data_IF_029278205091
#
_entry.id   IF_029278205091
#
_cell.length_a   1.000
_cell.length_b   1.000
_cell.length_c   1.000
_cell.angle_alpha   90.00
_cell.angle_beta   90.00
_cell.angle_gamma   90.00
#
_symmetry.space_group_name_H-M   'P 1'
#
loop_
_entity.id
_entity.type
_entity.pdbx_description
1 polymer ?
#
# COMPACT_ATOMS: atom_id res chain seq x y z
N UNK A 1 18.54 -25.45 -5.22
CA UNK A 1 17.45 -24.49 -5.50
C UNK A 1 18.90 -22.92 -5.30
N UNK A 2 18.63 -22.32 -6.03
CA UNK A 2 19.43 -20.92 -6.08
C UNK A 2 18.61 -19.93 -5.15
N UNK A 3 18.97 -19.63 -3.97
CA UNK A 3 18.16 -18.49 -3.70
C UNK A 3 18.43 -17.20 -4.06
N UNK A 4 17.69 -16.89 -4.51
CA UNK A 4 17.62 -15.54 -4.78
C UNK A 4 18.10 -14.46 -4.29
N UNK A 5 19.16 -13.37 -4.23
CA UNK A 5 19.78 -12.87 -3.23
C UNK A 5 19.02 -11.95 -3.32
N UNK A 6 18.38 -10.84 -2.25
CA UNK A 6 17.57 -9.50 -2.00
C UNK A 6 18.20 -9.12 -3.14
N UNK A 7 17.59 -7.98 -3.37
CA UNK A 7 18.15 -6.29 -4.41
C UNK A 7 17.55 -5.38 -3.82
N UNK A 8 18.00 -4.20 -3.78
CA UNK A 8 17.63 -3.38 -3.47
C UNK A 8 16.66 -2.78 -5.13
N UNK A 9 15.95 -2.21 -5.33
CA UNK A 9 15.19 -2.01 -6.29
C UNK A 9 16.33 -0.62 -7.13
N UNK A 10 16.33 -0.69 -8.12
CA UNK A 10 17.29 0.53 -8.70
C UNK A 10 17.07 1.94 -8.33
N UNK A 11 15.88 2.56 -8.28
CA UNK A 11 15.12 3.67 -7.75
C UNK A 11 15.25 4.13 -6.71
N UNK A 12 15.05 2.74 -5.60
CA UNK A 12 15.36 2.70 -4.15
C UNK A 12 16.69 2.77 -4.04
N UNK A 13 17.54 2.82 -4.83
CA UNK A 13 19.06 2.44 -4.05
C UNK A 13 19.92 4.20 -3.68
N UNK A 14 20.16 5.08 -4.42
CA UNK A 14 20.11 6.27 -4.18
C UNK A 14 19.63 6.52 -2.99
N UNK A 15 18.71 6.23 -2.28
CA UNK A 15 17.80 6.58 -0.95
C UNK A 15 18.31 5.92 0.09
N UNK A 16 18.56 4.69 -0.40
CA UNK A 16 18.68 3.56 0.88
C UNK A 16 20.47 3.77 0.96
N UNK A 17 21.10 4.24 -0.14
CA UNK A 17 22.91 4.88 0.30
C UNK A 17 22.67 5.58 0.89
N UNK A 18 22.01 6.87 0.66
CA UNK A 18 21.57 8.01 1.75
C UNK A 18 21.45 7.88 3.07
N UNK A 19 20.51 6.95 3.50
CA UNK A 19 20.09 6.55 4.28
C UNK A 19 21.15 5.58 5.09
N UNK A 20 22.25 5.06 4.86
CA UNK A 20 22.92 4.20 5.16
C UNK A 20 23.82 5.00 5.86
N UNK A 21 24.28 6.17 4.87
CA UNK A 21 25.14 7.25 4.97
C UNK A 21 24.98 8.16 6.32
N UNK A 22 23.48 8.29 6.56
CA UNK A 22 23.02 9.16 7.58
C UNK A 22 23.47 8.22 8.68
N UNK A 23 23.27 6.66 8.88
CA UNK A 23 23.81 5.83 9.97
C UNK A 23 25.26 5.92 10.49
N UNK A 24 26.02 6.47 9.50
CA UNK A 24 27.41 6.50 9.95
C UNK A 24 27.70 8.09 9.98
N UNK A 25 27.23 9.32 10.07
CA UNK A 25 28.10 10.23 10.21
C UNK A 25 26.76 10.56 11.22
N UNK A 26 25.88 10.25 11.31
CA UNK A 26 24.61 10.66 12.42
C UNK A 26 23.60 11.15 11.67
N UNK A 27 22.33 11.34 12.62
CA UNK A 27 21.02 11.96 12.30
C UNK A 27 21.23 13.46 12.74
N UNK A 28 21.60 14.44 11.69
CA UNK A 28 22.02 15.93 12.00
C UNK A 28 21.66 16.60 10.72
N UNK A 29 21.39 17.83 11.09
CA UNK A 29 21.62 18.83 9.65
C UNK A 29 23.11 18.99 9.36
N UNK A 30 22.99 18.74 7.69
CA UNK A 30 25.13 18.84 7.68
C UNK A 30 24.96 19.42 6.08
N UNK A 31 25.72 19.35 5.54
CA UNK A 31 26.47 20.16 4.20
C UNK A 31 25.87 18.51 3.49
N UNK A 32 26.81 17.52 3.45
CA UNK A 32 26.32 16.29 3.07
C UNK A 32 24.79 15.80 2.99
N UNK A 33 24.16 16.15 4.18
CA UNK A 33 22.41 16.24 4.03
C UNK A 33 22.01 17.07 3.58
N UNK A 34 22.21 18.38 3.28
CA UNK A 34 21.54 19.24 2.40
C UNK A 34 22.02 18.82 0.71
N UNK A 35 23.00 18.50 0.51
CA UNK A 35 23.10 17.66 -0.98
C UNK A 35 22.37 16.40 -1.12
N UNK A 36 21.75 15.72 -0.14
CA UNK A 36 21.09 13.87 -0.16
C UNK A 36 19.54 14.00 -1.22
N UNK A 37 19.33 12.94 -1.75
CA UNK A 37 18.31 13.03 -2.71
C UNK A 37 17.22 12.49 -1.32
N UNK A 38 17.49 12.21 0.18
CA UNK A 38 16.73 12.31 1.26
C UNK A 38 15.73 13.88 0.83
N UNK A 39 16.45 15.14 1.39
CA UNK A 39 15.86 16.12 1.36
C UNK A 39 14.63 16.63 0.19
N UNK A 40 14.81 16.15 -0.85
CA UNK A 40 14.33 15.84 -2.33
C UNK A 40 12.69 15.08 -2.01
N UNK A 41 12.21 14.39 -1.10
CA UNK A 41 11.41 13.65 -0.99
C UNK A 41 9.93 14.28 -0.99
N UNK A 42 8.72 13.85 -1.31
CA UNK A 42 7.70 14.51 -1.26
C UNK A 42 7.34 14.40 -0.07
N UNK A 43 7.87 13.74 1.34
CA UNK A 43 7.39 14.11 2.97
C UNK A 43 7.92 15.30 3.26
N UNK A 44 9.72 15.40 2.70
CA UNK A 44 10.05 16.76 3.24
C UNK A 44 9.38 18.15 2.59
N UNK A 45 9.66 17.93 1.16
CA UNK A 45 9.12 19.10 0.73
C UNK A 45 8.04 19.93 0.80
N UNK A 46 6.92 19.24 1.71
CA UNK A 46 5.69 19.21 1.82
C UNK A 46 5.84 20.11 3.40
N UNK A 47 6.63 19.65 4.31
CA UNK A 47 6.91 20.37 5.34
C UNK A 47 7.80 21.54 5.38
N UNK A 48 8.65 21.38 4.76
CA UNK A 48 9.61 22.86 4.14
C UNK A 48 9.58 23.49 2.89
N UNK A 49 8.12 23.61 2.42
CA UNK A 49 8.00 24.16 1.00
C UNK A 49 8.76 25.69 0.84
N UNK A 50 9.48 25.89 -0.58
CA UNK A 50 10.07 26.75 -1.21
C UNK A 50 11.33 26.81 -0.30
N UNK A 51 12.10 26.18 0.43
CA UNK A 51 12.67 26.31 1.46
C UNK A 51 14.61 26.30 1.26
N UNK A 52 15.34 26.42 2.24
CA UNK A 52 16.67 26.55 1.57
C UNK A 52 17.25 25.02 2.09
N UNK A 53 18.01 24.92 1.53
CA UNK A 53 18.74 23.13 1.65
C UNK A 53 18.29 22.82 3.26
N UNK A 54 19.65 23.56 4.30
CA UNK A 54 19.15 23.96 5.54
C UNK A 54 18.26 23.39 6.24
N UNK A 55 16.82 24.72 5.80
CA UNK A 55 15.88 24.26 6.30
C UNK A 55 14.91 22.67 5.91
N UNK A 56 15.36 22.52 4.69
CA UNK A 56 15.39 21.01 3.92
C UNK A 56 16.31 19.63 4.67
N UNK A 57 17.00 19.93 5.00
CA UNK A 57 17.66 19.35 5.88
C UNK A 57 17.23 19.08 7.42
N UNK A 58 16.95 19.80 8.08
CA UNK A 58 16.24 19.94 9.08
C UNK A 58 14.69 19.43 9.57
N UNK A 59 14.21 19.40 8.07
CA UNK A 59 13.31 19.03 7.72
C UNK A 59 12.56 17.88 7.89
N UNK A 60 14.11 17.38 7.03
CA UNK A 60 13.98 15.37 6.85
C UNK A 60 14.53 15.21 8.38
N UNK A 61 14.89 15.82 8.99
CA UNK A 61 15.69 14.95 10.16
C UNK A 61 14.19 14.59 10.94
N UNK A 62 13.44 15.76 11.27
CA UNK A 62 11.81 15.62 11.82
C UNK A 62 11.34 14.53 11.01
N UNK A 63 10.58 14.35 9.92
CA UNK A 63 10.36 13.91 9.04
C UNK A 63 10.46 12.18 9.04
N UNK A 64 12.10 12.04 9.51
CA UNK A 64 12.24 10.44 9.51
C UNK A 64 12.18 9.97 10.93
N UNK A 65 12.65 11.02 11.61
CA UNK A 65 11.93 10.26 13.31
C UNK A 65 10.45 10.09 13.32
N UNK A 66 9.69 11.10 12.84
CA UNK A 66 7.93 10.84 13.10
C UNK A 66 8.19 9.48 12.28
N UNK A 67 8.18 9.47 10.75
CA UNK A 67 8.07 8.05 10.13
C UNK A 67 8.33 6.64 10.96
N UNK A 68 9.31 6.67 11.42
CA UNK A 68 9.97 5.47 12.21
C UNK A 68 9.31 5.06 13.29
N UNK A 69 8.27 6.31 13.87
CA UNK A 69 7.91 6.12 15.06
C UNK A 69 6.35 5.84 14.35
N UNK A 70 5.53 6.53 13.82
CA UNK A 70 4.40 6.15 13.27
C UNK A 70 4.18 5.22 12.30
N UNK A 71 4.90 4.49 11.59
CA UNK A 71 5.35 3.74 10.23
C UNK A 71 5.86 2.28 10.43
N UNK A 72 6.54 2.49 11.08
CA UNK A 72 7.25 1.55 11.47
C UNK A 72 7.07 0.67 12.66
N UNK A 73 6.93 -0.77 12.79
CA UNK A 73 6.36 -1.36 13.97
C UNK A 73 7.50 -2.55 14.46
N UNK A 74 7.23 -2.67 15.77
CA UNK A 74 8.00 -3.88 16.46
C UNK A 74 9.59 -3.71 16.20
N UNK A 75 10.62 -4.96 15.74
CA UNK A 75 11.89 -5.05 15.74
C UNK A 75 12.62 -4.40 14.36
N UNK A 76 11.27 -3.74 13.35
CA UNK A 76 12.33 -2.58 12.34
C UNK A 76 11.97 -1.37 12.86
N UNK A 77 11.09 -0.80 13.63
CA UNK A 77 10.98 0.47 14.11
C UNK A 77 12.26 0.73 15.58
N UNK A 78 12.58 -0.33 16.32
CA UNK A 78 13.38 -0.76 17.84
C UNK A 78 14.59 -0.53 16.50
N UNK A 79 15.08 -1.21 16.04
CA UNK A 79 16.43 -1.31 15.18
C UNK A 79 16.48 -0.12 14.19
N UNK A 80 15.10 0.38 13.43
CA UNK A 80 15.38 2.39 12.98
C UNK A 80 15.92 3.14 13.73
N UNK A 81 15.03 3.36 15.04
CA UNK A 81 15.11 4.10 16.34
C UNK A 81 17.07 4.02 16.97
N UNK A 82 17.45 2.54 17.07
CA UNK A 82 18.59 2.63 17.34
C UNK A 82 19.57 2.63 16.45
N UNK A 83 19.38 2.72 15.21
CA UNK A 83 20.52 2.81 13.89
C UNK A 83 20.63 4.46 13.82
N UNK A 84 19.78 4.97 13.96
CA UNK A 84 19.81 6.41 13.74
C UNK A 84 20.28 6.95 14.84
N UNK A 85 20.44 6.50 16.08
CA UNK A 85 20.46 7.15 17.46
C UNK A 85 19.52 7.96 18.40
N UNK A 86 18.24 7.84 17.93
CA UNK A 86 17.17 8.23 18.70
C UNK A 86 16.98 7.81 20.24
N UNK A 87 16.32 8.39 21.27
CA UNK A 87 16.66 7.47 22.49
C UNK A 87 17.72 7.42 23.11
N UNK A 88 17.33 6.11 23.78
CA UNK A 88 18.27 5.50 24.89
C UNK A 88 19.49 5.57 24.01
N UNK A 89 19.66 5.52 22.59
CA UNK A 89 20.06 5.08 21.61
C UNK A 89 22.13 6.48 21.36
N UNK A 90 21.25 7.07 21.84
CA UNK A 90 21.70 9.17 21.84
C UNK A 90 22.90 8.20 22.31
N UNK A 91 23.85 8.80 21.82
CA UNK A 91 25.27 8.84 22.80
C UNK A 91 26.50 7.47 21.96
N UNK A 92 25.69 6.59 21.99
CA UNK A 92 25.97 5.09 21.52
C UNK A 92 27.16 5.25 20.08
N UNK A 93 28.27 4.71 19.93
CA UNK A 93 28.83 4.35 18.87
C UNK A 93 28.40 3.55 17.90
N UNK A 94 28.50 3.75 16.62
CA UNK A 94 28.28 3.42 15.44
C UNK A 94 28.31 1.77 15.56
N UNK A 95 29.22 0.95 16.20
CA UNK A 95 29.45 -0.12 16.47
C UNK A 95 28.48 -0.78 17.72
N UNK A 96 28.13 -0.01 18.54
CA UNK A 96 27.33 -0.37 19.46
C UNK A 96 25.90 -0.24 19.27
N UNK A 97 25.60 0.56 18.44
CA UNK A 97 24.25 0.43 17.63
C UNK A 97 23.88 -0.75 16.88
N UNK A 98 25.21 -1.24 15.55
CA UNK A 98 25.00 -2.41 15.10
C UNK A 98 24.82 -3.62 15.68
N UNK A 99 25.31 -3.45 16.94
CA UNK A 99 25.60 -5.05 18.10
C UNK A 99 24.33 -4.82 18.46
N UNK A 100 23.66 -4.15 19.01
CA UNK A 100 22.40 -3.75 19.63
C UNK A 100 21.42 -4.27 19.16
N UNK A 101 21.35 -3.83 17.01
CA UNK A 101 20.49 -3.93 16.74
C UNK A 101 20.47 -5.53 16.02
N UNK A 102 22.00 -6.03 15.61
CA UNK A 102 21.66 -7.64 15.55
C UNK A 102 20.74 -8.23 16.24
N UNK A 103 21.47 -7.89 18.01
CA UNK A 103 20.72 -9.20 18.44
C UNK A 103 19.16 -8.87 18.84
N UNK A 104 18.64 -7.79 18.44
CA UNK A 104 17.19 -7.62 18.09
C UNK A 104 16.66 -8.64 17.47
N UNK A 105 16.99 -8.94 16.08
CA UNK A 105 16.95 -9.68 15.37
C UNK A 105 16.91 -11.21 15.36
N UNK A 106 18.14 -11.82 15.85
CA UNK A 106 18.57 -12.99 16.34
C UNK A 106 19.64 -12.73 17.39
N UNK A 107 19.45 -13.55 18.32
CA UNK A 107 20.32 -13.14 19.71
C UNK A 107 21.77 -13.89 19.27
N UNK A 108 22.21 -14.57 18.64
CA UNK A 108 23.33 -15.37 17.71
C UNK A 108 24.04 -14.45 16.80
N UNK A 109 23.19 -13.35 16.30
CA UNK A 109 23.69 -12.71 15.22
C UNK A 109 24.75 -11.19 15.37
N UNK A 110 25.87 -11.47 14.90
CA UNK A 110 26.86 -10.24 15.10
C UNK A 110 26.73 -9.39 13.84
N UNK A 111 26.72 -8.14 14.07
CA UNK A 111 26.97 -7.23 13.42
C UNK A 111 26.99 -7.03 11.88
N UNK A 112 27.96 -8.28 11.69
CA UNK A 112 28.24 -8.69 9.94
C UNK A 112 27.11 -9.21 9.72
N UNK A 113 26.25 -10.25 10.51
CA UNK A 113 25.29 -10.65 10.08
C UNK A 113 24.19 -9.60 9.64
N UNK A 114 23.86 -8.41 9.97
CA UNK A 114 22.98 -8.04 10.27
C UNK A 114 23.62 -7.02 8.78
N UNK A 115 24.15 -6.07 8.68
CA UNK A 115 24.91 -5.44 7.87
C UNK A 115 25.09 -5.64 6.16
N UNK A 116 24.26 -7.16 6.04
CA UNK A 116 24.19 -8.13 4.86
C UNK A 116 22.55 -7.69 4.66
N UNK A 117 21.98 -8.84 4.10
CA UNK A 117 20.75 -8.18 3.80
C UNK A 117 19.70 -7.95 4.73
N UNK A 118 19.70 -8.08 5.82
CA UNK A 118 18.61 -7.54 6.82
C UNK A 118 18.94 -6.01 7.27
N UNK A 119 19.68 -5.30 7.22
CA UNK A 119 20.11 -3.90 6.65
C UNK A 119 19.01 -3.17 5.71
N UNK A 120 19.49 -4.15 4.52
CA UNK A 120 19.51 -3.49 3.10
C UNK A 120 17.70 -3.69 3.13
N UNK A 121 17.39 -4.79 4.01
CA UNK A 121 15.53 -5.15 4.01
C UNK A 121 15.00 -3.76 4.61
N UNK A 122 15.96 -3.28 5.80
CA UNK A 122 15.41 -2.12 6.96
C UNK A 122 15.63 -0.94 6.21
N UNK A 123 16.35 -0.65 5.54
CA UNK A 123 16.74 0.79 4.78
C UNK A 123 15.68 1.19 3.27
N UNK A 124 15.30 0.06 3.13
CA UNK A 124 14.22 -0.19 2.03
C UNK A 124 12.62 0.13 2.94
N UNK A 125 12.43 -0.41 3.47
CA UNK A 125 11.23 -0.04 4.58
C UNK A 125 11.27 1.02 4.99
N UNK A 126 12.05 1.72 5.44
CA UNK A 126 12.28 2.96 5.72
C UNK A 126 12.22 4.08 4.97
N UNK A 127 12.96 3.42 3.76
CA UNK A 127 12.61 5.08 2.76
C UNK A 127 11.12 4.83 1.91
N UNK A 128 10.80 3.43 2.03
CA UNK A 128 9.44 3.02 1.42
C UNK A 128 8.16 3.45 2.16
N UNK A 129 8.25 3.90 3.63
CA UNK A 129 7.92 4.72 4.93
C UNK A 129 7.89 6.33 4.51
N UNK A 130 9.08 6.71 4.37
CA UNK A 130 9.18 8.21 3.85
C UNK A 130 8.76 8.58 2.97
N UNK A 131 8.67 7.58 1.40
CA UNK A 131 8.32 7.60 0.63
C UNK A 131 6.54 8.39 0.68
N UNK A 132 5.70 7.27 0.88
CA UNK A 132 4.28 7.06 1.02
C UNK A 132 3.96 8.11 2.12
N UNK A 133 4.52 8.52 2.69
CA UNK A 133 4.40 9.42 3.75
C UNK A 133 4.06 11.07 3.19
N UNK A 134 5.07 10.75 2.38
CA UNK A 134 4.81 12.18 1.13
C UNK A 134 3.56 11.95 0.38
N UNK A 135 3.15 10.74 0.31
CA UNK A 135 1.76 10.64 -0.78
C UNK A 135 0.68 10.62 -0.07
N UNK A 136 0.55 10.17 1.01
CA UNK A 136 -0.38 10.00 1.73
C UNK A 136 -1.28 11.74 2.43
N UNK A 137 -0.07 12.83 2.38
CA UNK A 137 -1.04 13.97 2.47
C UNK A 137 -1.25 14.60 1.42
N UNK A 138 -0.05 14.12 0.42
CA UNK A 138 -0.92 14.93 -0.84
C UNK A 138 -2.23 14.69 -1.29
N UNK A 139 -2.49 13.84 -1.03
CA UNK A 139 -4.44 13.56 -0.86
C UNK A 139 -5.09 14.79 0.00
N UNK A 140 -4.47 15.17 1.42
CA UNK A 140 -4.90 16.09 2.75
C UNK A 140 -4.88 17.36 2.00
N UNK A 141 -3.83 17.72 1.41
CA UNK A 141 -3.81 18.80 0.65
C UNK A 141 -4.60 19.31 -0.64
N UNK A 142 -5.29 18.75 -1.29
CA UNK A 142 -5.85 18.86 -2.36
C UNK A 142 -7.23 18.68 -1.67
N UNK A 143 -7.65 17.80 -0.83
CA UNK A 143 -8.95 18.21 0.00
C UNK A 143 -9.26 19.49 0.42
N UNK A 144 -8.29 20.67 0.50
CA UNK A 144 -8.39 22.24 1.03
C UNK A 144 -7.93 23.16 0.37
N UNK A 145 -7.99 23.07 -0.79
CA UNK A 145 -6.97 24.18 -1.72
C UNK A 145 -7.76 24.59 -2.88
N UNK A 146 -9.01 23.38 -3.84
CA UNK A 146 -8.83 23.81 -5.61
C UNK A 146 -10.04 23.68 -5.55
N UNK A 147 -11.00 24.64 -5.37
CA UNK A 147 -12.14 25.47 -5.82
C UNK A 147 -12.36 26.37 -6.99
N UNK A 148 -10.88 26.32 -7.74
CA UNK A 148 -10.61 27.32 -8.99
C UNK A 148 -9.18 26.59 -9.66
N UNK A 149 -9.30 25.61 -10.31
CA UNK A 149 -8.88 25.52 -11.77
C UNK A 149 -9.15 24.26 -12.33
N UNK A 150 -10.00 24.39 -13.33
CA UNK A 150 -10.03 22.97 -14.08
C UNK A 150 -9.35 22.75 -15.32
N UNK A 151 -7.57 22.43 -15.14
CA UNK A 151 -6.87 21.96 -16.26
C UNK A 151 -5.80 21.19 -15.76
N UNK A 152 -5.66 20.34 -14.84
CA UNK A 152 -4.45 19.04 -14.69
C UNK A 152 -5.30 17.80 -14.70
N UNK A 153 -4.97 16.91 -15.19
CA UNK A 153 -5.70 15.87 -15.81
C UNK A 153 -5.05 14.55 -14.85
N UNK A 154 -4.82 14.93 -13.41
CA UNK A 154 -5.65 13.59 -12.37
C UNK A 154 -6.75 14.36 -11.90
N UNK A 155 -7.98 13.72 -12.15
CA UNK A 155 -8.97 13.87 -11.19
C UNK A 155 -8.79 12.68 -9.55
N UNK A 156 -8.05 13.35 -9.02
CA UNK A 156 -8.53 12.72 -7.66
C UNK A 156 -9.81 12.56 -7.68
N UNK A 157 -10.71 11.30 -7.22
CA UNK A 157 -11.76 11.08 -6.63
C UNK A 157 -12.19 11.69 -5.74
N UNK A 158 -12.50 12.49 -5.58
CA UNK A 158 -13.11 13.39 -4.30
C UNK A 158 -13.47 13.10 -3.63
N UNK A 159 -13.16 12.77 -2.64
CA UNK A 159 -13.99 12.57 -1.14
C UNK A 159 -15.71 13.67 -1.03
N UNK A 160 -16.52 12.54 -1.43
CA UNK A 160 -17.81 13.64 -1.86
C UNK A 160 -18.25 12.91 -3.27
N UNK A 161 -18.18 11.92 -3.66
CA UNK A 161 -19.02 10.69 -4.71
C UNK A 161 -20.04 11.33 -4.84
N UNK A 162 -20.60 11.82 -5.70
CA UNK A 162 -21.68 11.83 -6.26
C UNK A 162 -23.18 10.50 -5.75
N UNK A 163 -22.56 9.81 -5.37
CA UNK A 163 -22.87 7.86 -4.43
C UNK A 163 -22.79 7.84 -2.89
N UNK A 164 -23.47 7.10 -2.28
CA UNK A 164 -22.88 6.46 -1.44
C UNK A 164 -23.05 4.85 -1.88
N UNK A 165 -21.91 3.84 -1.07
CA UNK A 165 -21.95 2.45 -1.67
C UNK A 165 -22.76 1.79 -0.71
N UNK A 166 -23.32 1.02 -0.78
CA UNK A 166 -24.80 0.45 -0.56
C UNK A 166 -24.18 -0.67 0.09
N UNK A 167 -23.57 -1.86 -0.80
CA UNK A 167 -22.70 -3.18 -0.37
C UNK A 167 -21.62 -2.75 -1.96
N UNK A 168 -20.49 -3.49 -1.73
CA UNK A 168 -19.14 -4.30 -2.02
C UNK A 168 -19.12 -5.44 -1.64
N UNK A 169 -18.94 -6.35 -2.59
CA UNK A 169 -18.44 -7.90 -2.36
C UNK A 169 -17.81 -8.14 -3.93
N UNK A 170 -16.28 -8.27 -2.91
CA UNK A 170 -15.44 -8.66 -3.52
C UNK A 170 -14.71 -10.57 -3.58
N UNK A 171 -14.79 -11.02 -4.62
CA UNK A 171 -14.25 -12.47 -4.70
C UNK A 171 -13.00 -12.01 -5.34
N UNK A 172 -11.61 -13.20 -4.49
CA UNK A 172 -10.68 -12.94 -5.13
C UNK A 172 -10.29 -14.43 -5.16
N UNK A 173 -10.28 -14.93 -6.11
CA UNK A 173 -9.74 -16.87 -6.92
C UNK A 173 -8.65 -16.43 -7.01
N UNK A 174 -7.48 -17.11 -6.50
CA UNK A 174 -6.57 -17.29 -7.06
C UNK A 174 -6.36 -18.52 -8.04
N UNK A 175 -5.48 -18.58 -8.87
CA UNK A 175 -5.12 -19.97 -9.90
C UNK A 175 -5.32 -21.41 -9.22
N UNK A 176 -5.92 -21.69 -9.84
CA UNK A 176 -5.38 -23.56 -9.08
C UNK A 176 -4.22 -24.27 -9.62
N UNK A 177 -3.80 -23.39 -10.76
CA UNK A 177 -2.22 -24.03 -11.61
C UNK A 177 -1.83 -22.93 -11.86
N UNK A 178 -0.30 -22.93 -12.06
CA UNK A 178 0.26 -22.39 -13.36
C UNK A 178 -0.21 -22.21 -14.57
N UNK A 179 -0.85 -20.53 -15.37
CA UNK A 179 -1.62 -21.07 -16.55
C UNK A 179 -2.80 -20.62 -16.65
N UNK A 180 -3.28 -20.46 -15.20
CA UNK A 180 -4.88 -20.50 -15.18
C UNK A 180 -4.74 -18.55 -15.05
N UNK A 181 -6.16 -17.90 -15.04
CA UNK A 181 -5.68 -16.69 -14.38
C UNK A 181 -6.62 -16.45 -13.54
N UNK A 182 -5.78 -15.41 -12.59
CA UNK A 182 -6.62 -14.88 -11.46
C UNK A 182 -7.80 -14.31 -11.66
N UNK A 183 -8.81 -14.56 -11.12
CA UNK A 183 -9.99 -13.80 -11.29
C UNK A 183 -10.79 -12.89 -9.85
N UNK A 184 -11.10 -11.90 -10.26
CA UNK A 184 -11.59 -11.10 -9.22
C UNK A 184 -12.74 -10.75 -9.58
N UNK A 185 -13.73 -10.72 -8.88
CA UNK A 185 -15.42 -10.41 -9.40
C UNK A 185 -15.48 -9.43 -8.58
N UNK A 186 -15.75 -8.18 -8.34
CA UNK A 186 -16.46 -7.00 -7.67
C UNK A 186 -17.56 -6.35 -7.84
N UNK A 187 -18.24 -6.89 -6.46
CA UNK A 187 -19.86 -6.78 -6.99
C UNK A 187 -19.96 -5.43 -6.03
N UNK A 188 -20.87 -4.26 -6.45
CA UNK A 188 -21.01 -3.46 -6.46
C UNK A 188 -22.49 -3.15 -6.28
N UNK A 189 -23.74 -2.13 -5.34
CA UNK A 189 -24.59 -1.70 -5.20
C UNK A 189 -24.59 -0.23 -4.31
N UNK A 190 -24.83 0.74 -5.42
CA UNK A 190 -24.90 2.32 -5.20
C UNK A 190 -25.88 2.77 -5.47
N UNK A 191 -26.31 4.35 -4.47
CA UNK A 191 -26.99 4.76 -4.36
C UNK A 191 -26.47 6.44 -4.58
N UNK A 192 -27.20 6.96 -5.64
CA UNK A 192 -27.08 8.05 -6.17
C UNK A 192 -27.37 9.50 -5.15
N UNK A 193 -25.94 10.13 -4.22
CA UNK A 193 -26.46 11.08 -3.57
C UNK A 193 -27.09 12.49 -4.11
N UNK A 194 -26.67 12.67 -5.40
CA UNK A 194 -27.06 13.83 -6.74
C UNK A 194 -27.80 13.37 -7.33
N UNK A 195 -28.77 13.92 -7.75
CA UNK A 195 -28.94 13.83 -9.26
C UNK A 195 -28.22 13.64 -11.00
N UNK A 196 -28.72 13.36 -11.83
CA UNK A 196 -27.67 13.10 -13.29
C UNK A 196 -26.22 12.54 -12.98
N UNK A 197 -26.10 11.54 -12.28
CA UNK A 197 -25.06 10.62 -12.06
C UNK A 197 -25.49 9.60 -13.59
N UNK A 198 -24.14 9.88 -14.22
CA UNK A 198 -24.05 8.90 -15.52
C UNK A 198 -23.35 8.50 -15.51
N UNK A 199 -22.43 8.83 -14.55
CA UNK A 199 -20.73 7.88 -14.94
C UNK A 199 -20.16 7.14 -13.32
N UNK A 200 -20.09 6.37 -13.21
CA UNK A 200 -19.25 5.21 -12.06
C UNK A 200 -17.78 5.34 -12.56
N UNK A 201 -16.98 5.53 -11.80
CA UNK A 201 -14.79 5.91 -12.34
C UNK A 201 -14.44 5.00 -10.74
N UNK A 202 -13.76 4.05 -11.26
CA UNK A 202 -12.48 3.62 -10.20
C UNK A 202 -11.21 3.60 -10.76
N UNK A 203 -10.03 3.98 -10.47
CA UNK A 203 -8.67 3.43 -10.45
C UNK A 203 -8.65 2.67 -9.59
N UNK A 204 -7.64 1.49 -10.56
CA UNK A 204 -6.94 0.29 -9.95
C UNK A 204 -5.37 0.19 -10.27
N UNK A 205 -4.98 -0.53 -9.79
CA UNK A 205 -3.50 -0.64 -9.53
C UNK A 205 -3.17 -2.20 -10.36
N UNK A 206 -2.66 -2.59 -11.35
CA UNK A 206 -1.93 -3.51 -11.59
C UNK A 206 -0.82 -4.13 -11.45
N UNK A 207 -0.36 -4.84 -10.12
CA UNK A 207 1.03 -5.38 -10.12
C UNK A 207 1.25 -6.52 -11.21
N UNK A 208 2.53 -6.44 -11.89
CA UNK A 208 2.80 -7.36 -12.71
C UNK A 208 4.41 -7.40 -13.29
N UNK A 209 4.94 -7.78 -13.50
CA UNK A 209 6.79 -8.14 -13.85
C UNK A 209 6.91 -8.24 -15.50
N UNK A 210 5.47 -8.73 -16.42
CA UNK A 210 5.33 -8.93 -17.56
C UNK A 210 5.06 -7.50 -18.19
N UNK A 211 4.90 -7.88 -19.34
CA UNK A 211 4.14 -6.48 -20.52
C UNK A 211 2.71 -6.86 -20.37
N UNK A 212 2.27 -5.96 -19.97
CA UNK A 212 0.92 -5.48 -19.19
C UNK A 212 -0.20 -5.88 -20.36
N UNK A 213 -0.46 -6.63 -21.10
CA UNK A 213 -1.62 -6.13 -21.73
C UNK A 213 -2.93 -5.61 -21.10
N UNK A 214 -3.70 -4.99 -21.72
CA UNK A 214 -4.98 -4.37 -21.11
C UNK A 214 -5.46 -5.49 -20.52
N UNK A 215 -5.77 -4.99 -19.34
CA UNK A 215 -6.85 -6.42 -18.62
C UNK A 215 -8.05 -6.46 -19.09
N UNK A 216 -8.32 -7.85 -19.31
CA UNK A 216 -9.97 -7.66 -19.58
C UNK A 216 -10.79 -7.73 -18.39
N UNK A 217 -11.62 -6.76 -18.13
CA UNK A 217 -13.18 -6.98 -17.64
C UNK A 217 -14.21 -7.05 -18.12
N UNK A 218 -15.68 -7.48 -17.65
CA UNK A 218 -16.82 -7.73 -18.58
C UNK A 218 -17.66 -7.31 -17.35
N UNK A 219 -18.20 -6.38 -17.79
CA UNK A 219 -19.46 -5.80 -17.28
C UNK A 219 -20.65 -6.54 -16.62
N UNK A 220 -21.50 -6.71 -15.73
CA UNK A 220 -22.48 -7.59 -15.39
C UNK A 220 -23.69 -6.54 -14.61
N UNK A 221 -24.64 -6.04 -15.57
CA UNK A 221 -25.41 -5.23 -14.93
C UNK A 221 -25.92 -4.15 -15.77
N UNK A 222 -26.31 -2.75 -15.78
CA UNK A 222 -26.85 -1.70 -16.71
C UNK A 222 -25.60 -1.03 -16.90
N UNK A 223 -25.49 -0.86 -18.18
CA UNK A 223 -24.09 0.13 -18.69
C UNK A 223 -23.39 -0.34 -19.35
N UNK A 224 -22.85 0.18 -20.12
CA UNK A 224 -21.61 0.40 -20.53
C UNK A 224 -19.81 0.24 -20.29
N UNK A 225 -19.08 -0.77 -19.84
CA UNK A 225 -18.06 -0.62 -19.36
C UNK A 225 -17.01 0.00 -20.57
N UNK A 226 -15.83 0.47 -19.96
CA UNK A 226 -14.66 1.55 -20.62
C UNK A 226 -13.73 1.07 -19.44
N UNK A 227 -12.66 0.54 -20.25
CA UNK A 227 -11.06 0.58 -19.63
C UNK A 227 -10.07 1.63 -20.39
N UNK A 228 -9.81 2.74 -19.62
CA UNK A 228 -8.88 3.85 -20.01
C UNK A 228 -7.42 3.29 -19.07
N UNK A 229 -6.31 3.59 -20.17
CA UNK A 229 -5.30 3.72 -19.73
C UNK A 229 -4.94 5.02 -19.17
N UNK A 230 -4.59 4.80 -17.67
CA UNK A 230 -4.16 6.07 -17.17
C UNK A 230 -2.37 5.76 -16.94
N UNK A 231 -1.96 6.97 -16.77
CA UNK A 231 -0.39 6.82 -16.94
C UNK A 231 0.43 5.91 -16.53
N UNK A 232 1.56 5.42 -16.57
CA UNK A 232 2.83 4.93 -16.32
C UNK A 232 2.62 5.28 -15.07
N UNK A 233 2.78 5.10 -13.84
CA UNK A 233 3.15 5.49 -12.86
C UNK A 233 4.80 5.16 -12.87
N UNK A 234 5.42 6.64 -12.63
CA UNK A 234 7.24 6.10 -12.72
C UNK A 234 7.49 6.58 -11.43
N UNK A 235 6.50 6.90 -10.80
CA UNK A 235 7.13 7.08 -9.10
C UNK A 235 6.54 6.37 -7.93
N UNK A 236 7.26 4.80 -8.07
CA UNK A 236 6.89 3.68 -7.24
C UNK A 236 7.92 3.19 -7.07
N UNK A 237 8.21 2.43 -5.70
CA UNK A 237 9.15 1.09 -5.94
C UNK A 237 8.97 -0.16 -6.68
N UNK A 238 7.32 -0.59 -7.10
CA UNK A 238 6.76 -1.19 -7.76
C UNK A 238 6.64 -0.81 -9.31
N UNK A 239 7.09 -1.41 -10.38
CA UNK A 239 6.60 -0.84 -11.78
C UNK A 239 5.41 -1.18 -11.95
N UNK A 240 4.15 -0.69 -11.76
CA UNK A 240 2.39 -0.59 -12.09
C UNK A 240 2.04 0.10 -12.86
N UNK A 241 1.23 -0.10 -13.07
CA UNK A 241 -0.06 0.70 -14.61
C UNK A 241 -1.26 0.85 -13.50
N UNK A 242 -1.72 2.67 -13.77
CA UNK A 242 -3.03 2.41 -13.26
C UNK A 242 -4.04 2.60 -14.32
N UNK A 243 -5.20 1.84 -14.23
CA UNK A 243 -6.41 1.75 -15.29
C UNK A 243 -7.30 2.22 -14.59
N UNK A 244 -8.17 3.15 -15.55
CA UNK A 244 -9.51 3.56 -14.75
C UNK A 244 -10.46 2.58 -15.89
N UNK A 245 -11.34 2.67 -14.60
CA UNK A 245 -12.68 1.82 -15.01
C UNK A 245 -13.80 2.65 -14.99
N UNK A 246 -14.59 2.68 -15.80
CA UNK A 246 -15.98 3.38 -16.11
C UNK A 246 -17.01 2.47 -16.69
N UNK A 247 -17.68 2.67 -15.48
CA UNK A 247 -19.21 2.14 -16.04
C UNK A 247 -20.08 3.47 -16.47
N UNK A 248 -20.66 3.60 -17.87
CA UNK A 248 -21.50 4.35 -17.86
C UNK A 248 -22.93 3.69 -17.96
N UNK A 249 -23.55 4.48 -17.40
CA UNK A 249 -25.52 3.75 -17.24
C UNK A 249 -26.35 4.52 -18.32
N UNK A 250 -27.18 3.77 -18.79
CA UNK A 250 -27.83 3.94 -19.98
C UNK A 250 -28.74 5.19 -19.76
N UNK A 251 -29.11 5.46 -18.70
CA UNK A 251 -30.07 6.73 -18.40
C UNK A 251 -29.10 7.08 -16.92
N UNK A 252 -28.65 8.72 -16.40
CA UNK A 252 -28.85 9.57 -15.78
C UNK A 252 -29.18 8.76 -14.50
N UNK A 253 -28.98 8.43 -13.51
CA UNK A 253 -29.23 8.58 -11.89
C UNK A 253 -29.93 9.13 -11.20
N UNK A 254 -31.41 9.44 -10.44
CA UNK A 254 -31.70 10.51 -9.81
C UNK A 254 -30.98 9.76 -8.32
N UNK A 255 -31.11 11.28 -7.22
CA UNK A 255 -30.93 11.16 -6.17
C UNK A 255 -31.94 9.92 -5.18
N UNK A 256 -31.40 9.11 -4.26
CA UNK A 256 -32.00 7.70 -3.51
C UNK A 256 -32.15 6.47 -5.04
N UNK A 257 -31.43 6.70 -6.63
CA UNK A 257 -31.89 5.47 -7.22
C UNK A 257 -30.59 4.64 -7.21
N UNK A 258 -30.97 3.69 -7.31
CA UNK A 258 -29.66 2.33 -6.85
C UNK A 258 -29.41 1.85 -7.88
N UNK A 259 -28.54 1.07 -7.86
CA UNK A 259 -27.92 0.50 -9.14
C UNK A 259 -26.98 -0.27 -8.51
N UNK A 260 -27.26 -1.91 -8.58
CA UNK A 260 -26.57 -3.07 -8.70
C UNK A 260 -25.75 -3.44 -9.92
N UNK A 261 -24.64 -3.65 -9.81
CA UNK A 261 -23.77 -3.99 -10.94
C UNK A 261 -22.25 -5.30 -10.47
N UNK A 262 -21.84 -6.00 -11.55
CA UNK A 262 -20.53 -6.67 -11.03
C UNK A 262 -19.55 -5.93 -12.48
N UNK A 263 -18.02 -6.10 -11.43
CA UNK A 263 -17.02 -6.19 -13.12
C UNK A 263 -16.28 -7.39 -12.33
N UNK A 264 -16.47 -8.61 -13.58
CA UNK A 264 -15.35 -9.48 -13.59
C UNK A 264 -14.04 -9.31 -14.26
N UNK A 265 -12.98 -9.35 -13.29
CA UNK A 265 -12.19 -8.84 -14.23
C UNK A 265 -11.22 -10.60 -14.04
N UNK A 266 -9.93 -10.63 -15.55
CA UNK A 266 -9.35 -11.74 -15.26
C UNK A 266 -7.61 -11.23 -15.48
N UNK A 267 -6.67 -11.68 -14.71
CA UNK A 267 -5.48 -11.25 -15.05
C UNK A 267 -4.30 -12.46 -15.25
N UNK A 268 -3.92 -12.67 -16.18
CA UNK A 268 -2.90 -13.45 -16.23
C UNK A 268 -1.70 -13.90 -15.58
N UNK A 269 -1.80 -14.35 -14.63
CA UNK A 269 -0.34 -14.86 -13.59
C UNK A 269 -0.15 -15.93 -12.85
N UNK A 270 1.17 -16.05 -12.86
CA UNK A 270 2.24 -17.19 -12.34
C UNK A 270 1.62 -17.43 -11.01
N UNK A 271 1.22 -18.26 -10.59
CA UNK A 271 0.77 -19.07 -9.18
C UNK A 271 1.91 -18.43 -8.30
N UNK A 272 3.23 -19.21 -8.63
CA UNK A 272 4.56 -19.12 -7.68
C UNK A 272 5.02 -17.28 -7.47
N UNK A 273 4.27 -16.22 -8.25
CA UNK A 273 4.03 -14.86 -8.13
C UNK A 273 3.65 -14.37 -6.87
N UNK A 274 2.58 -14.74 -6.43
CA UNK A 274 1.97 -14.93 -5.30
C UNK A 274 1.78 -15.89 -4.14
N UNK A 275 2.00 -16.73 -4.36
CA UNK A 275 2.62 -18.26 -3.70
C UNK A 275 3.69 -18.29 -2.72
N UNK A 276 4.59 -17.52 -1.82
CA UNK A 276 5.66 -17.65 -1.43
C UNK A 276 5.81 -17.96 0.07
N UNK A 277 6.27 -19.31 0.41
CA UNK A 277 6.86 -19.54 1.63
C UNK A 277 6.90 -18.85 2.48
N UNK A 278 6.07 -18.41 3.90
CA UNK A 278 7.00 -17.12 4.77
C UNK A 278 6.79 -16.01 4.60
N UNK A 279 5.77 -15.39 3.60
CA UNK A 279 5.27 -14.40 2.94
C UNK A 279 4.01 -14.14 3.49
N UNK A 280 3.75 -12.72 4.36
CA UNK A 280 2.50 -11.98 4.62
C UNK A 280 2.31 -11.49 3.28
N UNK A 281 0.97 -11.84 3.13
CA UNK A 281 0.35 -11.15 1.92
C UNK A 281 -1.07 -10.67 2.69
N UNK A 282 -2.23 -9.73 1.87
CA UNK A 282 -3.44 -9.09 2.09
C UNK A 282 -4.14 -8.30 0.71
N UNK A 283 -5.07 -8.31 0.92
CA UNK A 283 -6.28 -7.38 0.10
C UNK A 283 -6.90 -6.55 1.23
N UNK A 284 -6.55 -5.30 0.64
CA UNK A 284 -7.74 -4.33 1.94
C UNK A 284 -8.77 -3.33 0.88
N UNK A 285 -9.69 -3.05 1.77
CA UNK A 285 -10.44 -2.04 1.11
C UNK A 285 -10.33 -0.61 2.22
N UNK A 286 -9.90 0.48 1.30
CA UNK A 286 -9.95 1.60 2.41
C UNK A 286 -11.06 2.18 1.49
N UNK A 287 -12.41 2.46 2.29
CA UNK A 287 -13.61 3.32 2.65
C UNK A 287 -13.17 4.90 1.71
N UNK A 288 -13.55 5.69 0.87
CA UNK A 288 -13.04 7.01 0.83
C UNK A 288 -14.52 7.55 0.66
N UNK A 289 -15.93 6.77 0.86
CA UNK A 289 -16.45 7.04 0.50
C UNK A 289 -17.73 6.44 1.49
N UNK A 290 -19.25 6.88 2.05
CA UNK A 290 -19.87 6.13 2.78
C UNK A 290 -20.15 4.84 2.03
N UNK A 291 -19.93 3.82 3.15
CA UNK A 291 -20.14 2.52 2.68
C UNK A 291 -20.82 1.35 4.01
N UNK A 292 -22.21 1.24 3.44
CA UNK A 292 -22.82 0.27 4.32
C UNK A 292 -22.32 -0.89 4.66
N UNK A 293 -21.54 -1.85 3.73
CA UNK A 293 -21.20 -2.69 4.05
C UNK A 293 -20.38 -3.49 3.11
N UNK A 294 -19.72 -4.21 3.31
CA UNK A 294 -17.85 -4.62 3.17
C UNK A 294 -18.07 -5.93 3.23
N UNK A 295 -17.75 -7.13 2.10
CA UNK A 295 -17.60 -8.61 2.03
C UNK A 295 -16.23 -8.50 1.40
N UNK A 296 -15.26 -9.28 1.55
CA UNK A 296 -14.07 -9.82 1.13
C UNK A 296 -14.37 -11.72 1.35
N UNK A 297 -14.24 -11.78 -0.12
CA UNK A 297 -13.84 -13.22 -0.42
C UNK A 297 -12.91 -14.09 -0.72
N UNK A 298 -11.91 -14.81 -0.43
CA UNK A 298 -10.73 -15.38 -1.31
C UNK A 298 -10.88 -16.87 -1.16
N UNK A 299 -10.76 -17.24 -2.20
CA UNK A 299 -10.36 -18.85 -2.21
C UNK A 299 -9.09 -18.85 -3.18
N UNK A 300 -8.21 -19.67 -1.96
CA UNK A 300 -6.73 -20.14 -2.03
C UNK A 300 -6.76 -21.21 -3.20
N UNK A 301 -5.69 -21.56 -3.83
CA UNK A 301 -5.29 -22.81 -4.88
C UNK A 301 -5.13 -23.81 -3.75
N UNK A 302 -5.77 -24.60 -4.74
CA UNK A 302 -5.91 -26.15 -4.10
C UNK A 302 -5.02 -26.71 -3.99
N UNK A 303 -4.45 -27.53 -2.41
CA UNK A 303 -3.09 -27.92 -2.06
C UNK A 303 -2.10 -27.04 -1.80
N UNK A 304 -2.76 -25.83 -1.69
CA UNK A 304 -2.10 -24.48 -1.29
C UNK A 304 -2.57 -23.88 -0.01
N UNK A 305 -2.46 -24.16 1.20
CA UNK A 305 -3.81 -23.39 2.07
C UNK A 305 -2.53 -22.56 2.55
N UNK A 306 -2.74 -20.77 3.43
CA UNK A 306 -2.03 -20.26 4.02
C UNK A 306 -1.97 -21.07 5.35
N UNK A 307 -1.15 -21.37 6.12
CA UNK A 307 -0.48 -21.20 7.46
C UNK A 307 -1.51 -20.64 8.30
N UNK A 308 -1.92 -19.27 7.75
CA UNK A 308 -2.85 -18.55 8.85
C UNK A 308 -3.19 -17.27 7.75
N UNK A 309 -4.62 -17.27 8.40
CA UNK A 309 -5.76 -16.04 7.77
C UNK A 309 -6.09 -15.14 9.20
N UNK A 310 -6.54 -14.06 8.53
CA UNK A 310 -7.00 -12.84 10.01
C UNK A 310 -7.37 -11.68 8.91
N UNK A 311 -8.69 -11.45 9.79
CA UNK A 311 -9.29 -9.99 9.44
C UNK A 311 -8.71 -9.04 10.00
N UNK A 312 -8.90 -7.81 9.38
CA UNK A 312 -8.42 -6.32 9.95
C UNK A 312 -9.02 -5.42 10.17
N UNK A 313 -9.67 -4.63 10.75
CA UNK A 313 -10.55 -3.01 10.86
C UNK A 313 -10.09 -2.06 10.93
N UNK A 314 -10.14 -0.97 10.79
CA UNK A 314 -9.70 0.40 11.62
C UNK A 314 -8.19 0.76 11.63
N UNK A 315 -7.81 0.04 10.16
CA UNK A 315 -6.01 0.56 10.63
C UNK A 315 -6.02 1.41 9.35
N UNK A 316 -4.98 2.42 9.79
CA UNK A 316 -4.85 3.11 8.89
C UNK A 316 -3.98 2.89 7.42
N UNK A 317 -4.43 3.57 6.30
CA UNK A 317 -3.98 3.01 5.24
C UNK A 317 -2.37 2.70 5.24
N UNK A 318 -2.20 1.57 4.60
CA UNK A 318 -0.55 1.31 5.15
C UNK A 318 0.45 0.76 6.12
N UNK A 319 -0.41 0.83 7.27
CA UNK A 319 0.22 0.60 8.68
C UNK A 319 0.10 -1.27 8.23
N UNK A 320 1.53 -1.96 8.94
CA UNK A 320 1.77 -3.15 8.54
C UNK A 320 0.68 -3.92 9.14
N UNK A 321 0.38 -5.24 8.54
CA UNK A 321 -0.90 -6.18 9.04
C UNK A 321 -0.72 -6.67 10.30
N UNK A 322 -2.26 -6.58 10.77
CA UNK A 322 -2.51 -6.93 12.35
C UNK A 322 -1.64 -8.03 12.37
N UNK A 323 -1.59 -7.88 14.35
CA UNK A 323 -0.92 -9.39 13.91
C UNK A 323 -1.72 -10.37 14.47
N UNK A 324 -1.92 -11.54 13.94
CA UNK A 324 -3.20 -12.29 14.23
C UNK A 324 -2.99 -12.71 15.54
N UNK A 325 -4.16 -12.46 16.32
CA UNK A 325 -4.51 -13.36 17.56
C UNK A 325 -5.92 -14.18 17.40
N UNK A 326 -6.09 -14.83 18.28
CA UNK A 326 -7.62 -15.94 18.58
C UNK A 326 -8.28 -15.69 18.24
N UNK A 327 -8.82 -14.04 18.43
CA UNK A 327 -10.22 -13.74 17.90
C UNK A 327 -10.39 -12.91 16.47
N UNK A 328 -9.29 -12.69 15.94
CA UNK A 328 -9.19 -12.53 14.26
C UNK A 328 -8.86 -13.26 13.40
N UNK A 329 -8.28 -14.00 14.01
CA UNK A 329 -7.99 -15.58 12.62
C UNK A 329 -9.64 -16.48 12.25
N UNK A 330 -9.20 -16.43 11.08
CA UNK A 330 -10.20 -17.49 10.52
C UNK A 330 -9.52 -18.60 9.57
N UNK A 331 -10.43 -18.95 9.76
CA UNK A 331 -10.10 -21.05 9.03
C UNK A 331 -10.61 -21.06 7.81
N UNK A 332 -9.97 -20.80 6.85
CA UNK A 332 -10.36 -21.49 5.46
C UNK A 332 -11.13 -22.84 5.43
N UNK A 333 -12.13 -22.55 4.86
CA UNK A 333 -13.45 -24.16 4.66
C UNK A 333 -12.20 -25.03 3.80
N UNK A 334 -12.91 -26.29 3.82
CA UNK A 334 -12.37 -27.57 2.95
C UNK A 334 -11.95 -27.30 2.06
N UNK A 335 -12.74 -26.17 0.61
CA UNK A 335 -12.41 -26.34 -0.31
C UNK A 335 -11.26 -24.70 -0.09
N UNK A 336 -10.42 -24.37 0.89
CA UNK A 336 -9.52 -23.44 0.90
C UNK A 336 -10.41 -21.66 0.90
N UNK A 337 -11.96 -21.80 0.41
CA UNK A 337 -12.30 -20.66 1.34
C UNK A 337 -12.56 -20.07 2.39
N UNK A 338 -12.35 -18.53 2.17
CA UNK A 338 -12.71 -17.55 3.39
C UNK A 338 -13.38 -16.21 2.78
N UNK A 339 -14.31 -16.07 3.78
CA UNK A 339 -14.78 -14.80 3.62
C UNK A 339 -15.08 -13.97 4.74
N UNK A 340 -15.60 -13.01 5.10
CA UNK A 340 -15.55 -11.83 5.96
C UNK A 340 -16.54 -10.29 5.52
N UNK A 341 -17.49 -9.77 6.52
CA UNK A 341 -18.31 -9.16 6.45
C UNK A 341 -17.67 -7.65 7.30
N UNK A 342 -17.59 -7.09 7.03
CA UNK A 342 -17.42 -5.32 7.34
C UNK A 342 -18.81 -4.43 7.77
N UNK A 343 -19.23 -4.19 8.33
CA UNK A 343 -20.16 -3.13 8.46
C UNK A 343 -20.13 -1.93 8.90
N UNK A 344 -20.37 -1.01 8.15
CA UNK A 344 -19.77 0.56 8.34
C UNK A 344 -18.67 0.64 8.57
N UNK A 345 -17.79 0.48 7.67
CA UNK A 345 -16.33 0.14 7.60
C UNK A 345 -15.77 1.71 7.20
N UNK A 346 -15.22 2.52 8.34
CA UNK A 346 -14.71 3.64 8.64
C UNK A 346 -13.89 4.38 7.53
N UNK A 347 -14.34 5.70 7.16
CA UNK A 347 -13.84 6.27 6.30
C UNK A 347 -12.09 6.57 6.59
N UNK A 348 -11.61 6.11 5.65
CA UNK A 348 -9.79 6.35 5.36
C UNK A 348 -9.46 5.63 6.62
N UNK A 349 -10.11 4.93 6.92
CA UNK A 349 -9.56 3.52 7.46
C UNK A 349 -9.04 2.25 6.77
N UNK A 350 -8.42 1.31 6.95
CA UNK A 350 -8.29 0.06 5.96
C UNK A 350 -8.97 -1.05 6.61
N UNK A 351 -9.98 -2.07 6.19
CA UNK A 351 -9.95 -2.73 6.87
C UNK A 351 -9.79 -4.22 5.51
N UNK A 352 -9.87 -5.40 6.14
CA UNK A 352 -9.11 -6.43 5.01
C UNK A 352 -9.04 -8.21 5.49
N UNK A 353 -8.09 -8.96 4.75
CA UNK A 353 -7.68 -9.91 4.90
C UNK A 353 -6.33 -10.26 4.74
N UNK A 354 -5.34 -10.62 5.66
CA UNK A 354 -4.31 -10.88 5.39
C UNK A 354 -3.94 -12.86 5.69
N UNK A 355 -3.10 -12.59 5.32
CA UNK A 355 -2.46 -14.25 5.08
C UNK A 355 -0.82 -14.95 5.51
N UNK A 356 -0.31 -15.78 6.07
CA UNK A 356 0.57 -16.15 5.83
C UNK A 356 1.05 -17.66 4.88
N UNK A 357 1.55 -17.56 3.97
CA UNK A 357 1.91 -18.65 3.56
C UNK A 357 2.81 -19.98 4.14
#
# INVERSE_FOLDING_TARGET
MVVKKFEIPAEAKPYTEALRELIRSGVRSSPALEMSPLVDLPAVQRVAPPASATQRADAFVAVLETVIRQRLAGKSQAAALTLFAYGDSAGMSMGDRYRKVAKLFNAHWTWENFRKEPLDRLLLEIYLALYREGQANAVESMSHSDVANPSSGLRAVTAGGNYALISREVLYNFPASDGEPREIIDVREIEATTDGMEVWEQNFYHWGKGPVETPTATLFGPGELSITHDSVLKTGPLPGRTYNLQVRFPKPLHKGERVRFAIYRKQDVRLGDFVRPQWHDGWCFTPVIETQEFTLSIRFPRGMRPSRVWHYEDLPEKLAPGVPTDTNTIEPDSTGFVSFLWREPRLGLSCGLEWEW
#
